data_IF_018362976496
#
_entry.id   IF_018362976496
#
_cell.length_a   1.000
_cell.length_b   1.000
_cell.length_c   1.000
_cell.angle_alpha   90.00
_cell.angle_beta   90.00
_cell.angle_gamma   90.00
#
_symmetry.space_group_name_H-M   'P 1'
#
loop_
_entity.id
_entity.type
_entity.pdbx_description
1 polymer ?
#
# COMPACT_ATOMS: atom_id res chain seq x y z
N UNK A 1 49.88 -21.54 33.01
CA UNK A 1 48.45 -20.78 32.89
C UNK A 1 48.53 -20.13 31.24
N UNK A 2 47.27 -20.88 30.70
CA UNK A 2 47.43 -20.82 29.35
C UNK A 2 46.16 -20.34 28.61
N UNK A 3 45.98 -18.74 28.40
CA UNK A 3 44.78 -18.10 27.71
C UNK A 3 44.35 -18.63 26.65
N UNK A 4 43.09 -19.33 26.57
CA UNK A 4 42.51 -19.93 25.55
C UNK A 4 41.92 -18.46 24.77
N UNK A 5 42.38 -18.39 23.67
CA UNK A 5 41.82 -18.00 22.40
C UNK A 5 40.28 -18.76 21.80
N UNK A 6 39.36 -19.10 21.90
CA UNK A 6 38.19 -19.53 21.21
C UNK A 6 37.73 -19.15 20.29
N UNK A 7 38.25 -19.10 19.09
CA UNK A 7 37.33 -18.80 17.78
C UNK A 7 36.41 -19.86 17.64
N UNK A 8 35.11 -19.41 17.28
CA UNK A 8 33.91 -20.24 16.89
C UNK A 8 33.70 -19.92 15.41
N UNK A 9 34.40 -20.68 14.40
CA UNK A 9 34.54 -20.91 13.17
C UNK A 9 32.83 -21.41 12.95
N UNK A 10 31.93 -20.90 12.20
CA UNK A 10 31.29 -21.27 10.83
C UNK A 10 30.33 -20.86 10.27
N UNK A 11 30.25 -20.53 9.19
CA UNK A 11 29.52 -19.19 8.16
C UNK A 11 27.96 -20.28 8.33
N UNK A 12 26.83 -19.93 8.84
CA UNK A 12 25.72 -20.33 8.44
C UNK A 12 25.69 -19.70 7.14
N UNK A 13 25.89 -20.31 6.09
CA UNK A 13 25.42 -20.36 4.27
C UNK A 13 23.51 -20.38 4.73
N UNK A 14 22.76 -19.29 5.23
CA UNK A 14 21.35 -19.14 4.49
C UNK A 14 20.76 -19.43 3.78
N UNK A 15 20.39 -20.62 3.75
CA UNK A 15 19.70 -21.39 2.99
C UNK A 15 19.52 -20.38 1.54
N UNK A 16 19.54 -20.58 -0.12
CA UNK A 16 19.08 -20.11 -0.99
C UNK A 16 17.46 -20.77 -1.08
N UNK A 17 16.99 -19.41 -0.66
CA UNK A 17 15.26 -19.92 -0.76
C UNK A 17 14.82 -19.95 -2.14
N UNK A 18 14.30 -21.24 -2.65
CA UNK A 18 13.52 -21.86 -3.64
C UNK A 18 12.87 -20.43 -4.01
N UNK A 19 13.58 -20.03 -5.33
CA UNK A 19 12.09 -19.07 -5.62
C UNK A 19 11.07 -19.78 -5.81
N UNK A 20 9.40 -19.66 -5.09
CA UNK A 20 8.19 -20.19 -5.10
C UNK A 20 7.88 -19.65 -6.83
N UNK A 21 7.49 -20.63 -7.32
CA UNK A 21 6.84 -21.13 -8.37
C UNK A 21 6.11 -19.52 -9.04
N UNK A 22 6.49 -19.40 -10.09
CA UNK A 22 5.54 -18.15 -10.50
C UNK A 22 3.74 -18.64 -10.27
N UNK A 23 2.77 -18.49 -9.65
CA UNK A 23 1.32 -18.79 -10.00
C UNK A 23 0.58 -18.44 -11.41
N UNK A 24 -0.25 -18.68 -12.01
CA UNK A 24 -0.66 -18.91 -13.03
C UNK A 24 -2.22 -17.98 -12.39
N UNK A 25 -2.20 -16.52 -14.09
CA UNK A 25 -3.14 -16.28 -13.65
C UNK A 25 -4.91 -16.37 -13.48
N UNK A 26 -5.00 -17.20 -13.98
CA UNK A 26 -6.18 -18.45 -13.52
C UNK A 26 -6.26 -19.30 -12.49
N UNK A 27 -5.45 -19.33 -11.67
CA UNK A 27 -5.31 -19.91 -10.77
C UNK A 27 -6.42 -20.29 -9.62
N UNK A 28 -7.09 -21.16 -9.51
CA UNK A 28 -8.28 -20.78 -8.11
C UNK A 28 -9.84 -20.91 -8.88
N UNK A 29 -9.37 -20.29 -10.39
CA UNK A 29 -10.78 -19.73 -10.84
C UNK A 29 -11.31 -20.99 -11.47
N UNK A 30 -12.93 -20.81 -11.83
CA UNK A 30 -13.78 -21.88 -12.85
C UNK A 30 -13.16 -21.53 -13.88
N UNK A 31 -12.88 -22.55 -14.74
CA UNK A 31 -12.72 -22.64 -16.33
C UNK A 31 -13.91 -21.37 -17.00
N UNK A 32 -13.14 -20.61 -17.53
CA UNK A 32 -13.52 -19.69 -18.69
C UNK A 32 -14.55 -18.44 -17.86
N UNK A 33 -14.39 -17.17 -18.77
CA UNK A 33 -15.18 -16.03 -18.31
C UNK A 33 -16.43 -16.20 -17.90
N UNK A 34 -17.68 -15.63 -16.95
CA UNK A 34 -18.44 -16.08 -16.67
C UNK A 34 -19.41 -14.32 -17.43
N UNK A 35 -18.87 -13.64 -17.57
CA UNK A 35 -18.81 -12.64 -18.34
C UNK A 35 -17.40 -11.32 -18.98
N UNK A 36 -18.00 -10.15 -18.93
CA UNK A 36 -16.36 -8.91 -19.90
C UNK A 36 -17.24 -7.98 -19.77
N UNK A 37 -16.46 -7.29 -18.53
CA UNK A 37 -16.87 -6.22 -18.41
C UNK A 37 -16.57 -4.91 -19.86
N UNK A 38 -17.45 -4.11 -19.91
CA UNK A 38 -17.26 -3.23 -21.12
C UNK A 38 -16.49 -1.86 -20.30
N UNK A 39 -15.66 -1.28 -21.06
CA UNK A 39 -15.68 0.28 -21.00
C UNK A 39 -16.94 1.25 -20.92
N UNK A 40 -17.17 1.92 -19.93
CA UNK A 40 -18.16 2.68 -20.05
C UNK A 40 -17.87 4.14 -20.47
N UNK A 41 -18.85 4.65 -21.24
CA UNK A 41 -18.85 5.84 -21.64
C UNK A 41 -18.70 6.87 -20.63
N UNK A 42 -17.60 8.07 -20.99
CA UNK A 42 -17.86 8.77 -20.05
C UNK A 42 -18.96 10.05 -19.90
N UNK A 43 -18.83 10.77 -18.91
CA UNK A 43 -20.11 11.80 -19.17
C UNK A 43 -19.47 13.27 -19.07
N UNK A 44 -19.65 14.15 -18.67
CA UNK A 44 -19.60 15.56 -18.79
C UNK A 44 -19.16 15.68 -17.49
N UNK A 45 -19.56 15.14 -16.44
CA UNK A 45 -19.23 15.93 -14.86
C UNK A 45 -17.57 15.71 -14.45
N UNK A 46 -16.84 16.29 -14.08
CA UNK A 46 -15.65 16.53 -13.86
C UNK A 46 -15.36 15.70 -12.31
N UNK A 47 -14.32 14.52 -12.68
CA UNK A 47 -14.23 13.43 -11.48
C UNK A 47 -13.06 14.48 -10.63
N UNK A 48 -13.32 14.37 -9.22
CA UNK A 48 -12.36 14.42 -8.35
C UNK A 48 -12.94 13.34 -7.49
N UNK A 49 -11.00 13.84 -6.18
CA UNK A 49 -11.55 13.07 -5.48
C UNK A 49 -11.39 14.06 -4.25
N UNK A 50 -13.10 13.97 -3.27
CA UNK A 50 -12.63 14.62 -2.15
C UNK A 50 -13.03 14.34 -0.61
N UNK A 51 -12.77 15.29 0.17
CA UNK A 51 -12.86 14.98 1.34
C UNK A 51 -12.28 13.95 2.17
N UNK A 52 -10.92 14.15 1.67
CA UNK A 52 -9.57 13.44 2.12
C UNK A 52 -9.37 13.50 3.25
N UNK A 53 -9.55 12.08 4.15
CA UNK A 53 -8.76 11.81 5.49
C UNK A 53 -7.90 11.10 5.71
N UNK A 54 -7.06 10.98 6.34
CA UNK A 54 -6.41 9.46 7.13
C UNK A 54 -6.67 8.97 8.40
N UNK A 55 -6.93 7.63 7.83
CA UNK A 55 -7.59 6.93 8.87
C UNK A 55 -6.29 5.84 9.72
N UNK A 56 -5.72 5.57 9.03
CA UNK A 56 -5.20 4.35 9.83
C UNK A 56 -3.74 4.38 8.48
N UNK A 57 -2.25 3.71 9.46
CA UNK A 57 -1.60 3.34 8.88
C UNK A 57 -0.84 2.59 9.38
N UNK A 58 0.54 1.22 8.74
CA UNK A 58 0.84 0.47 9.21
C UNK A 58 2.43 0.07 8.29
N UNK A 59 3.53 -0.20 9.28
CA UNK A 59 4.72 -0.82 8.89
C UNK A 59 4.56 -2.04 8.89
N UNK A 60 4.84 -3.30 8.31
CA UNK A 60 5.43 -4.34 8.40
C UNK A 60 7.05 -4.57 9.53
N UNK A 61 6.82 -5.78 10.26
CA UNK A 61 8.23 -6.21 10.26
C UNK A 61 8.99 -7.38 9.93
N UNK A 62 10.01 -7.56 9.97
CA UNK A 62 10.72 -9.40 9.79
C UNK A 62 10.18 -10.06 10.10
N UNK A 63 9.72 -9.45 11.32
CA UNK A 63 9.42 -11.22 12.28
C UNK A 63 8.73 -12.55 11.62
N UNK A 64 9.24 -13.39 12.29
CA UNK A 64 8.85 -14.64 11.74
C UNK A 64 7.11 -15.26 11.53
N UNK A 65 6.76 -14.48 12.61
CA UNK A 65 5.15 -14.00 13.16
C UNK A 65 4.64 -13.09 12.22
N UNK A 66 3.27 -13.10 11.54
CA UNK A 66 3.06 -11.41 10.83
C UNK A 66 2.60 -10.77 12.24
N UNK A 67 3.60 -9.05 11.98
CA UNK A 67 3.74 -8.38 13.16
C UNK A 67 3.74 -7.07 12.36
N UNK A 68 2.74 -6.00 12.62
CA UNK A 68 2.76 -4.85 12.35
C UNK A 68 2.67 -3.43 13.50
N UNK A 69 3.28 -2.46 12.82
CA UNK A 69 3.57 -1.48 13.64
C UNK A 69 2.57 -0.34 13.51
N UNK A 70 1.68 -0.07 14.10
CA UNK A 70 0.38 0.52 13.84
C UNK A 70 0.57 2.06 14.92
N UNK A 71 0.49 3.18 14.37
CA UNK A 71 0.39 3.55 13.13
C UNK A 71 1.46 3.47 12.41
N UNK A 72 2.70 2.94 12.64
CA UNK A 72 3.70 2.83 12.17
C UNK A 72 4.39 4.44 11.83
N UNK A 73 5.13 4.47 10.74
CA UNK A 73 6.00 5.47 10.19
C UNK A 73 6.56 5.53 9.07
N UNK A 74 6.56 6.28 7.89
CA UNK A 74 7.23 6.59 6.84
C UNK A 74 8.66 7.10 7.08
N UNK A 75 9.40 6.36 6.11
CA UNK A 75 11.14 6.92 6.26
C UNK A 75 11.06 8.05 5.85
N UNK A 76 11.58 9.42 6.58
CA UNK A 76 12.11 10.52 7.28
C UNK A 76 12.90 11.25 5.98
N UNK A 77 13.10 12.25 5.20
CA UNK A 77 13.60 12.55 4.08
C UNK A 77 14.90 13.17 5.27
N UNK A 78 16.32 12.89 4.37
CA UNK A 78 17.39 13.58 4.87
C UNK A 78 17.81 14.95 3.90
N UNK A 79 17.19 15.03 2.80
CA UNK A 79 17.73 16.22 2.48
C UNK A 79 19.46 15.93 2.14
N UNK A 80 19.74 15.35 1.61
CA UNK A 80 21.04 14.31 1.25
C UNK A 80 21.81 15.15 0.19
N UNK A 81 22.38 15.92 0.09
CA UNK A 81 23.62 17.08 -1.05
C UNK A 81 23.94 16.21 -2.34
N UNK A 82 24.01 16.51 -3.52
CA UNK A 82 24.20 15.64 -4.51
C UNK A 82 25.83 16.85 -5.10
N UNK A 83 26.27 15.78 -5.55
CA UNK A 83 26.12 14.21 -6.14
C UNK A 83 26.37 13.47 -4.84
N UNK A 84 25.88 12.02 -4.91
CA UNK A 84 26.04 11.08 -4.53
C UNK A 84 26.31 9.57 -5.10
N UNK A 85 26.62 8.35 -4.78
CA UNK A 85 26.63 7.18 -5.27
C UNK A 85 26.67 6.58 -4.19
N UNK A 86 25.19 5.38 -4.80
CA UNK A 86 24.39 4.26 -4.23
C UNK A 86 24.83 3.07 -5.20
N UNK A 87 24.86 1.85 -4.04
CA UNK A 87 25.27 0.58 -4.97
C UNK A 87 23.43 -0.29 -5.59
N UNK A 88 23.75 -0.93 -6.83
CA UNK A 88 22.99 -1.48 -7.49
C UNK A 88 21.87 -2.33 -6.38
N UNK A 89 20.48 -2.27 -6.63
CA UNK A 89 19.57 -2.95 -5.98
C UNK A 89 19.82 -4.11 -6.33
N UNK A 90 19.72 -5.13 -5.16
CA UNK A 90 19.96 -5.96 -4.88
C UNK A 90 18.55 -7.27 -4.05
N UNK A 91 18.53 -7.90 -4.01
CA UNK A 91 17.72 -8.69 -2.49
C UNK A 91 16.40 -9.01 -3.56
N UNK A 92 15.33 -9.46 -2.81
CA UNK A 92 13.76 -9.99 -3.17
C UNK A 92 13.22 -8.38 -2.82
N UNK A 93 12.33 -7.58 -3.54
CA UNK A 93 11.33 -6.63 -3.01
C UNK A 93 9.94 -7.18 -2.96
N UNK A 94 9.09 -7.01 -1.89
CA UNK A 94 7.31 -7.19 -2.06
C UNK A 94 6.67 -6.75 -3.30
N UNK A 95 6.36 -7.56 -3.86
CA UNK A 95 5.40 -7.02 -4.77
C UNK A 95 3.96 -6.17 -4.02
N UNK A 96 3.59 -7.24 -3.50
CA UNK A 96 2.09 -8.02 -2.15
C UNK A 96 2.58 -8.21 -1.06
N UNK A 97 3.21 -6.94 0.21
CA UNK A 97 3.42 -7.15 1.59
C UNK A 97 2.82 -7.96 1.82
N UNK A 98 1.22 -7.22 2.00
CA UNK A 98 0.17 -8.08 2.28
C UNK A 98 -0.19 -9.30 2.08
N UNK A 99 0.09 -9.97 1.39
CA UNK A 99 -0.38 -11.05 0.43
C UNK A 99 1.01 -12.21 0.66
N UNK A 100 2.35 -11.33 0.82
CA UNK A 100 3.18 -12.20 1.33
C UNK A 100 3.74 -12.30 2.85
N UNK A 101 3.23 -11.20 3.69
CA UNK A 101 3.19 -11.33 5.24
C UNK A 101 1.53 -11.97 5.74
N UNK A 102 0.64 -12.46 5.29
CA UNK A 102 -0.14 -12.61 5.46
C UNK A 102 -1.26 -13.16 4.39
N UNK A 103 -1.28 -14.20 3.56
CA UNK A 103 -1.76 -14.98 2.60
C UNK A 103 -3.39 -15.03 2.70
N UNK A 104 -3.84 -15.65 3.88
CA UNK A 104 -4.81 -15.75 4.39
C UNK A 104 -6.09 -14.74 4.58
N UNK A 105 -5.32 -13.58 4.83
CA UNK A 105 -6.48 -12.59 5.10
C UNK A 105 -5.64 -10.96 4.98
N UNK A 106 -5.54 -10.66 3.64
CA UNK A 106 -4.49 -9.97 3.03
C UNK A 106 -5.16 -8.19 3.68
N UNK A 107 -6.47 -8.64 3.49
CA UNK A 107 -7.50 -7.41 4.04
C UNK A 107 -7.18 -6.92 5.35
N UNK A 108 -6.74 -7.73 6.18
CA UNK A 108 -7.33 -7.69 7.65
C UNK A 108 -5.94 -6.64 8.45
N UNK A 109 -5.32 -5.99 7.87
CA UNK A 109 -3.93 -5.33 8.58
C UNK A 109 -4.64 -3.97 8.28
N UNK A 110 -5.36 -3.85 7.44
CA UNK A 110 -5.62 -2.53 6.91
C UNK A 110 -6.95 -2.43 7.48
N UNK A 111 -8.23 -2.88 8.26
CA UNK A 111 -9.08 -2.85 9.03
C UNK A 111 -8.44 -3.05 10.66
N UNK A 112 -7.53 -3.74 10.93
CA UNK A 112 -6.77 -3.88 12.07
C UNK A 112 -6.34 -2.30 12.26
N UNK A 113 -5.20 -1.68 11.27
CA UNK A 113 -4.66 -1.26 11.51
C UNK A 113 -5.61 0.39 11.85
N UNK A 114 -6.86 0.56 11.47
CA UNK A 114 -8.22 1.75 11.04
C UNK A 114 -8.57 1.75 12.45
N UNK A 115 -8.85 0.31 13.11
CA UNK A 115 -9.71 0.14 14.30
C UNK A 115 -8.52 0.94 15.56
N UNK A 116 -7.40 0.35 15.15
CA UNK A 116 -6.19 0.71 16.55
C UNK A 116 -6.13 2.15 16.59
N UNK A 117 -5.99 2.75 15.34
CA UNK A 117 -5.63 4.48 15.56
C UNK A 117 -6.95 4.99 15.64
N UNK A 118 -8.25 4.38 15.87
CA UNK A 118 -9.67 5.04 15.81
C UNK A 118 -9.81 5.05 17.76
N UNK A 119 -8.96 3.83 17.90
CA UNK A 119 -9.02 3.79 19.44
C UNK A 119 -8.16 4.72 20.50
N UNK A 120 -7.31 5.52 20.05
CA UNK A 120 -6.25 5.99 20.55
C UNK A 120 -6.78 7.56 20.16
N UNK A 121 -6.76 7.79 22.07
CA UNK A 121 -6.93 9.44 22.72
C UNK A 121 -6.45 10.12 22.21
N UNK A 122 -5.02 9.51 21.67
CA UNK A 122 -3.62 10.76 21.47
C UNK A 122 -3.52 10.66 19.68
N UNK A 123 -4.23 10.30 19.23
CA UNK A 123 -4.38 10.21 17.29
C UNK A 123 -5.83 10.87 17.18
N UNK A 124 -5.21 12.18 16.25
CA UNK A 124 -6.63 12.78 15.48
C UNK A 124 -7.22 11.85 14.58
N UNK A 125 -8.23 10.95 14.65
CA UNK A 125 -9.19 10.37 13.83
C UNK A 125 -10.11 9.80 13.64
N UNK A 126 -10.67 9.80 12.55
CA UNK A 126 -11.75 9.80 12.25
C UNK A 126 -12.63 8.58 12.41
N UNK A 127 -13.41 8.24 13.16
CA UNK A 127 -14.15 6.53 13.23
C UNK A 127 -14.87 6.23 11.89
N UNK A 128 -14.57 4.95 11.54
CA UNK A 128 -14.88 4.57 10.11
C UNK A 128 -16.33 3.90 10.63
N UNK A 129 -17.11 4.64 9.65
CA UNK A 129 -19.03 3.61 9.73
C UNK A 129 -18.83 2.74 8.73
N UNK A 130 -18.33 1.36 8.57
CA UNK A 130 -17.97 0.18 8.05
C UNK A 130 -19.13 0.12 7.02
N UNK A 131 -20.09 -0.19 7.47
CA UNK A 131 -21.17 -0.07 6.36
C UNK A 131 -21.54 0.89 5.02
N UNK A 132 -21.06 2.04 5.61
CA UNK A 132 -21.31 3.27 4.52
C UNK A 132 -20.12 2.76 3.42
N UNK A 133 -19.17 2.24 3.62
CA UNK A 133 -17.96 2.16 2.62
C UNK A 133 -18.19 1.43 1.51
N UNK A 134 -17.87 2.03 0.39
CA UNK A 134 -18.23 1.25 -1.14
C UNK A 134 -17.24 0.10 -1.31
N UNK A 135 -16.00 0.74 -1.36
CA UNK A 135 -14.77 0.07 -1.69
C UNK A 135 -13.41 -0.29 -0.81
N UNK A 136 -12.98 -1.08 -0.19
CA UNK A 136 -11.51 -1.29 -0.17
C UNK A 136 -10.49 -1.69 -1.02
N UNK A 137 -9.62 -1.02 -1.24
CA UNK A 137 -8.58 -1.23 -2.19
C UNK A 137 -7.18 -0.56 -2.17
N UNK A 138 -6.53 -0.86 -2.78
CA UNK A 138 -5.26 -0.47 -2.88
C UNK A 138 -4.94 0.15 -4.41
N UNK A 139 -4.09 0.94 -3.56
CA UNK A 139 -3.86 2.30 -4.86
C UNK A 139 -3.18 1.51 -6.71
N UNK A 140 -2.79 0.36 -6.15
CA UNK A 140 -2.12 -0.53 -7.63
C UNK A 140 -3.37 -0.78 -8.24
N UNK A 141 -4.28 -1.52 -7.41
CA UNK A 141 -5.59 -2.22 -8.06
C UNK A 141 -6.60 -0.42 -8.53
N UNK A 142 -6.36 0.53 -7.76
CA UNK A 142 -6.85 1.57 -8.88
C UNK A 142 -6.41 2.27 -10.47
N UNK A 143 -4.79 2.01 -10.30
CA UNK A 143 -3.93 1.99 -11.26
C UNK A 143 -4.05 1.01 -12.35
N UNK A 144 -4.49 0.08 -11.63
CA UNK A 144 -4.62 -1.52 -12.87
C UNK A 144 -6.08 -0.90 -13.82
N UNK A 145 -7.40 -0.80 -12.97
CA UNK A 145 -8.56 -0.39 -13.38
C UNK A 145 -8.35 1.11 -14.69
N UNK A 146 -7.45 2.03 -13.85
CA UNK A 146 -7.09 2.94 -15.15
C UNK A 146 -6.57 2.68 -16.12
N UNK A 147 -5.76 1.98 -16.24
CA UNK A 147 -4.55 1.12 -17.19
C UNK A 147 -6.52 0.69 -18.21
N UNK A 148 -6.78 -0.10 -18.16
CA UNK A 148 -8.08 -0.88 -18.87
C UNK A 148 -9.04 0.04 -19.11
N UNK A 149 -9.44 1.07 -18.27
CA UNK A 149 -10.58 2.06 -18.96
C UNK A 149 -9.81 3.25 -19.72
N UNK A 150 -8.31 3.19 -20.40
CA UNK A 150 -7.64 3.88 -20.71
C UNK A 150 -7.07 2.99 -22.19
N UNK A 151 -7.75 1.75 -22.29
CA UNK A 151 -7.34 0.71 -23.23
C UNK A 151 -5.89 0.41 -23.12
N UNK A 152 -5.01 0.32 -22.38
CA UNK A 152 -3.47 0.04 -22.02
C UNK A 152 -3.76 -1.56 -21.97
N UNK A 153 -2.57 -1.98 -22.70
CA UNK A 153 -2.44 -3.34 -23.01
C UNK A 153 -1.85 -3.71 -21.56
N UNK A 154 -2.68 -4.67 -20.88
CA UNK A 154 -1.99 -4.92 -19.35
C UNK A 154 -2.58 -6.67 -18.95
N UNK A 155 -2.00 -7.18 -18.38
CA UNK A 155 -2.28 -8.49 -17.44
C UNK A 155 -2.18 -8.02 -15.68
N UNK A 156 -3.51 -8.19 -15.41
CA UNK A 156 -3.72 -8.35 -13.78
C UNK A 156 -5.12 -9.32 -13.64
N UNK A 157 -4.58 -9.34 -12.12
CA UNK A 157 -5.76 -10.17 -11.67
C UNK A 157 -6.41 -9.01 -10.26
N UNK A 158 -7.82 -8.66 -10.04
CA UNK A 158 -8.03 -8.27 -8.61
C UNK A 158 -8.75 -9.44 -8.22
N UNK A 159 -8.65 -10.04 -6.87
CA UNK A 159 -9.83 -10.27 -6.41
C UNK A 159 -11.13 -9.80 -5.87
N UNK A 160 -12.39 -9.99 -5.97
CA UNK A 160 -13.55 -9.28 -5.62
C UNK A 160 -14.59 -10.31 -4.51
N UNK A 161 -14.44 -9.92 -3.31
CA UNK A 161 -15.73 -10.57 -2.56
C UNK A 161 -16.60 -9.15 -2.50
N UNK A 162 -17.30 -9.44 -1.77
CA UNK A 162 -18.81 -8.31 -1.08
C UNK A 162 -18.76 -9.01 0.04
N UNK A 163 -18.43 -7.57 0.84
CA UNK A 163 -18.95 -7.67 2.21
C UNK A 163 -19.77 -6.54 2.88
N UNK A 164 -20.62 -7.03 4.16
CA UNK A 164 -22.22 -6.78 3.95
C UNK A 164 -22.91 -6.28 2.88
N UNK A 165 -23.77 -5.18 2.80
CA UNK A 165 -24.72 -5.29 1.73
C UNK A 165 -24.24 -4.44 0.32
N UNK A 166 -22.89 -3.96 0.54
CA UNK A 166 -22.44 -3.27 -0.62
C UNK A 166 -21.00 -2.84 -0.47
N UNK A 167 -20.10 -3.29 0.47
CA UNK A 167 -18.45 -2.86 0.39
C UNK A 167 -18.11 -4.20 -0.48
N UNK A 168 -17.61 -3.95 -1.49
CA UNK A 168 -16.63 -4.03 -2.27
C UNK A 168 -15.28 -4.29 -1.63
N UNK A 169 -14.91 -5.51 -1.20
CA UNK A 169 -13.61 -5.80 -0.97
C UNK A 169 -12.56 -6.51 -2.23
N UNK A 170 -11.55 -5.54 -2.21
CA UNK A 170 -10.76 -5.55 -3.75
C UNK A 170 -9.54 -6.23 -3.25
N UNK A 171 -9.27 -7.73 -3.08
CA UNK A 171 -7.55 -8.09 -3.11
C UNK A 171 -6.90 -8.17 -4.02
N UNK A 172 -5.58 -7.85 -3.46
CA UNK A 172 -4.23 -7.60 -4.39
C UNK A 172 -4.28 -8.86 -5.04
N UNK A 173 -4.17 -9.49 -6.37
CA UNK A 173 -3.46 -10.43 -7.10
C UNK A 173 -1.98 -10.43 -7.56
N UNK A 174 -0.85 -11.15 -6.83
CA UNK A 174 0.06 -11.14 -7.87
C UNK A 174 0.60 -12.37 -7.99
N UNK A 175 1.57 -12.58 -9.50
CA UNK A 175 1.79 -14.22 -9.87
C UNK A 175 3.01 -14.38 -8.68
N UNK A 176 3.66 -13.48 -8.28
CA UNK A 176 4.51 -13.88 -7.61
C UNK A 176 4.58 -12.27 -6.32
N UNK A 177 4.48 -12.31 -4.60
CA UNK A 177 4.60 -11.41 -3.48
C UNK A 177 5.68 -10.79 -3.51
N UNK A 178 6.84 -11.60 -3.69
CA UNK A 178 7.85 -11.31 -4.02
C UNK A 178 9.04 -11.16 -5.42
N UNK A 179 9.60 -9.96 -5.62
CA UNK A 179 10.59 -9.97 -6.89
C UNK A 179 12.09 -10.09 -6.75
N UNK A 180 12.65 -10.48 -6.79
CA UNK A 180 14.34 -10.25 -7.44
C UNK A 180 14.42 -8.94 -8.18
N UNK A 181 15.19 -7.91 -7.89
CA UNK A 181 15.43 -6.85 -8.65
C UNK A 181 17.12 -6.99 -8.49
N UNK A 182 17.35 -5.98 -9.79
CA UNK A 182 19.09 -6.28 -10.45
C UNK A 182 18.78 -5.00 -11.33
N UNK A 183 19.84 -4.25 -11.71
CA UNK A 183 19.78 -3.51 -12.49
C UNK A 183 18.69 -1.82 -12.14
N UNK A 184 18.55 -1.79 -10.75
CA UNK A 184 17.76 -0.46 -10.86
C UNK A 184 18.67 -0.05 -9.57
N UNK A 185 18.62 1.52 -9.09
CA UNK A 185 18.85 2.02 -8.22
C UNK A 185 17.98 2.83 -7.21
N UNK A 186 16.73 2.25 -7.21
CA UNK A 186 15.69 2.71 -6.44
C UNK A 186 15.70 2.91 -5.19
N UNK A 187 15.70 1.60 -4.63
CA UNK A 187 15.84 1.15 -3.12
C UNK A 187 17.07 1.68 -2.84
N UNK A 188 18.34 1.24 -3.22
CA UNK A 188 19.37 1.98 -2.73
C UNK A 188 19.17 3.47 -2.92
N UNK A 189 18.95 4.42 -3.76
CA UNK A 189 18.59 5.58 -3.62
C UNK A 189 17.36 5.80 -1.84
N UNK A 190 16.71 5.71 -2.57
CA UNK A 190 15.73 5.77 -0.83
C UNK A 190 16.38 5.41 0.30
N UNK A 191 16.97 4.02 0.52
CA UNK A 191 17.99 3.72 1.44
C UNK A 191 18.67 5.34 2.30
N UNK A 192 19.64 5.53 0.59
CA UNK A 192 20.46 6.39 0.91
C UNK A 192 19.94 8.03 1.55
N UNK A 193 18.76 8.45 1.24
CA UNK A 193 18.02 9.32 1.40
C UNK A 193 17.39 9.96 2.23
N UNK A 194 16.96 8.62 2.88
CA UNK A 194 16.19 8.31 4.07
C UNK A 194 16.75 7.97 5.22
N UNK A 195 15.62 8.00 6.57
CA UNK A 195 16.44 7.28 7.53
C UNK A 195 14.82 6.67 7.77
N UNK A 196 14.57 5.62 8.97
CA UNK A 196 13.33 5.33 9.38
C UNK A 196 13.31 6.10 10.57
N UNK A 197 11.34 6.30 10.74
CA UNK A 197 11.71 7.43 12.42
C UNK A 197 11.02 6.56 13.11
N UNK A 198 12.04 7.27 14.48
CA UNK A 198 12.07 7.01 15.70
C UNK A 198 11.22 5.92 16.31
N UNK A 199 11.83 4.89 16.66
CA UNK A 199 10.44 3.55 17.11
C UNK A 199 9.60 2.81 15.85
N UNK A 200 10.26 3.04 14.49
CA UNK A 200 9.60 2.22 13.24
C UNK A 200 10.99 1.77 12.41
N UNK A 201 12.53 1.59 13.54
CA UNK A 201 12.95 1.29 12.70
C UNK A 201 13.21 -0.86 12.37
N UNK A 202 12.58 -1.04 13.18
CA UNK A 202 11.97 -2.57 12.74
C UNK A 202 11.28 -2.70 11.45
N UNK A 203 10.70 -1.78 10.88
CA UNK A 203 9.63 -1.76 9.98
C UNK A 203 10.40 -2.13 8.62
N UNK A 204 9.94 -3.23 8.03
CA UNK A 204 10.65 -3.66 6.81
C UNK A 204 9.53 -3.24 5.46
N UNK A 205 10.00 -3.03 3.90
CA UNK A 205 9.09 -3.54 3.27
C UNK A 205 8.21 -2.26 3.10
N UNK A 206 8.45 -0.93 3.52
CA UNK A 206 7.70 0.46 3.01
C UNK A 206 6.80 0.30 4.50
N UNK A 207 6.31 1.88 4.25
CA UNK A 207 5.10 2.09 5.21
C UNK A 207 3.31 2.09 4.36
N UNK A 208 2.89 1.47 5.09
CA UNK A 208 1.25 1.55 4.23
C UNK A 208 0.37 2.41 4.78
N UNK A 209 0.38 3.74 4.23
CA UNK A 209 -1.11 4.81 4.26
C UNK A 209 -2.54 4.23 4.15
N UNK A 210 -3.29 4.65 4.89
CA UNK A 210 -4.65 4.07 4.63
C UNK A 210 -5.41 5.56 4.87
N UNK A 211 -6.14 6.02 3.47
CA UNK A 211 -7.30 6.88 3.41
C UNK A 211 -8.33 6.55 3.20
N UNK A 212 -9.33 7.40 3.91
CA UNK A 212 -10.80 7.31 2.73
C UNK A 212 -10.88 8.80 2.36
N UNK A 213 -11.63 8.98 1.45
CA UNK A 213 -12.55 9.80 0.56
C UNK A 213 -13.12 9.74 -0.83
N UNK A 214 -14.01 10.43 -0.94
CA UNK A 214 -15.31 10.67 -1.98
C UNK A 214 -14.51 10.48 -3.31
N UNK A 215 -14.85 9.32 -4.30
CA UNK A 215 -14.60 9.59 -5.85
C UNK A 215 -15.98 9.02 -6.97
N UNK A 216 -16.16 10.07 -7.16
CA UNK A 216 -17.76 9.76 -7.76
C UNK A 216 -18.67 9.60 -7.14
N UNK A 217 -19.10 10.10 -6.09
CA UNK A 217 -20.31 9.25 -5.05
C UNK A 217 -20.03 8.44 -4.37
N UNK A 218 -18.41 7.54 -4.43
CA UNK A 218 -18.62 6.23 -3.84
C UNK A 218 -17.38 6.89 -2.53
N UNK A 219 -17.78 6.07 -1.88
CA UNK A 219 -16.99 6.39 -0.47
C UNK A 219 -16.00 5.15 -0.30
N UNK A 220 -14.50 5.49 -0.67
CA UNK A 220 -13.19 4.45 -0.69
C UNK A 220 -12.49 4.72 0.59
N UNK A 221 -12.04 3.45 0.97
CA UNK A 221 -10.84 3.09 1.77
C UNK A 221 -9.49 2.43 0.23
N UNK A 222 -8.78 3.51 0.42
CA UNK A 222 -7.51 2.73 -0.32
C UNK A 222 -6.43 3.06 0.61
N UNK A 223 -5.64 2.49 0.44
CA UNK A 223 -4.22 1.70 0.89
C UNK A 223 -2.80 1.97 -0.25
N UNK A 224 -1.95 2.48 0.47
CA UNK A 224 -0.86 2.72 -0.48
C UNK A 224 0.54 2.83 0.87
N UNK A 225 1.28 2.00 -0.24
CA UNK A 225 2.46 2.65 0.25
C UNK A 225 2.87 4.32 0.10
N UNK A 226 3.88 4.92 0.99
CA UNK A 226 4.34 5.92 1.02
C UNK A 226 6.04 5.59 1.03
N UNK A 227 6.29 6.47 0.47
CA UNK A 227 8.19 6.32 0.52
C UNK A 227 8.66 7.03 0.98
N UNK A 228 8.42 7.99 1.89
CA UNK A 228 9.06 9.24 2.32
C UNK A 228 7.97 10.73 3.09
N UNK A 229 8.58 11.10 4.44
CA UNK A 229 7.90 12.38 4.38
C UNK A 229 9.07 13.15 5.18
N UNK A 230 8.65 14.47 5.15
CA UNK A 230 9.32 15.12 6.28
C UNK A 230 8.53 16.07 6.92
N UNK A 231 9.69 15.90 8.17
CA UNK A 231 9.00 16.76 9.70
C UNK A 231 9.04 18.29 9.19
N UNK A 232 8.56 18.77 9.40
CA UNK A 232 8.32 20.58 9.26
C UNK A 232 9.43 20.77 10.69
N UNK A 233 10.38 21.84 10.26
CA UNK A 233 11.13 22.33 11.36
C UNK A 233 10.15 22.94 12.25
N UNK A 234 10.86 22.77 13.64
CA UNK A 234 10.15 22.80 15.14
C UNK A 234 9.16 23.99 14.89
N UNK A 235 7.83 24.05 15.38
CA UNK A 235 7.74 25.38 16.60
C UNK A 235 8.64 25.91 17.39
N UNK A 236 8.87 26.78 17.93
CA UNK A 236 9.03 27.85 18.86
C UNK A 236 9.20 26.85 20.19
N UNK A 237 10.44 26.25 20.77
CA UNK A 237 10.69 25.90 22.07
C UNK A 237 9.68 24.32 22.59
N UNK A 238 10.00 23.33 23.11
CA UNK A 238 9.76 22.03 22.97
C UNK A 238 8.90 22.34 24.60
N UNK A 239 7.50 21.76 24.34
CA UNK A 239 6.62 21.16 25.51
C UNK A 239 6.84 19.73 25.80
N UNK A 240 6.40 19.92 27.79
CA UNK A 240 6.39 18.37 28.18
C UNK A 240 5.96 17.46 27.46
N UNK A 241 5.22 17.65 26.36
CA UNK A 241 4.98 16.49 25.46
C UNK A 241 5.91 15.61 24.83
N UNK A 242 6.82 16.59 24.17
CA UNK A 242 7.62 16.23 23.23
C UNK A 242 8.80 15.61 24.29
N UNK A 243 9.28 15.88 25.46
CA UNK A 243 10.42 15.21 26.45
C UNK A 243 9.31 13.47 26.62
N UNK A 244 7.87 13.34 26.77
CA UNK A 244 7.54 12.31 27.00
C UNK A 244 7.41 11.36 25.59
N UNK A 245 7.15 12.26 24.63
CA UNK A 245 7.70 10.96 23.15
C UNK A 245 9.15 10.77 23.05
N UNK A 246 9.95 11.30 23.46
CA UNK A 246 11.30 11.49 23.26
C UNK A 246 11.47 9.68 24.28
N UNK A 247 10.99 9.63 25.42
CA UNK A 247 11.64 8.88 26.46
C UNK A 247 10.71 7.75 25.66
N UNK A 248 9.62 7.81 25.09
CA UNK A 248 8.70 6.53 24.20
C UNK A 248 9.47 6.27 23.26
N UNK A 249 9.94 6.92 22.41
CA UNK A 249 11.01 6.85 21.26
C UNK A 249 12.48 5.75 21.66
N UNK A 250 12.60 5.94 22.46
CA UNK A 250 13.80 4.84 23.51
C UNK A 250 13.37 3.90 24.05
N UNK A 251 12.18 3.35 24.39
CA UNK A 251 11.77 2.28 24.73
C UNK A 251 11.73 1.33 23.54
N UNK A 252 12.42 0.16 24.24
CA UNK A 252 12.28 -1.04 23.18
C UNK A 252 11.07 -1.82 22.28
N UNK A 253 11.23 -2.03 21.38
CA UNK A 253 9.96 -2.80 21.01
C UNK A 253 8.96 -3.64 21.81
N UNK A 254 10.14 -4.80 22.59
CA UNK A 254 9.29 -5.56 23.67
C UNK A 254 8.33 -5.03 24.61
N UNK A 255 8.93 -3.37 25.22
CA UNK A 255 8.10 -2.73 26.26
C UNK A 255 6.74 -2.07 25.62
N UNK A 256 6.41 -1.94 24.33
CA UNK A 256 5.64 -1.67 23.77
C UNK A 256 4.29 -2.51 23.79
N UNK A 257 2.88 -1.38 23.84
CA UNK A 257 1.85 -2.10 24.19
C UNK A 257 1.28 -2.85 22.49
N UNK A 258 1.07 -4.37 23.05
CA UNK A 258 1.52 -4.91 21.81
C UNK A 258 -0.45 -5.90 22.26
N UNK A 259 -1.33 -6.22 20.84
CA UNK A 259 -2.43 -6.79 20.83
C UNK A 259 -2.32 -7.80 20.01
N UNK A 260 -2.67 -9.29 20.19
CA UNK A 260 -2.76 -10.11 19.62
C UNK A 260 -4.61 -10.69 18.40
N UNK A 261 -4.61 -10.57 17.05
CA UNK A 261 -5.54 -10.99 16.23
C UNK A 261 -5.70 -12.06 15.74
N UNK A 262 -6.86 -12.76 15.91
CA UNK A 262 -6.53 -14.10 15.67
C UNK A 262 -7.05 -14.24 14.37
N UNK A 263 -6.22 -15.17 13.70
CA UNK A 263 -6.69 -15.17 11.88
C UNK A 263 -7.32 -16.48 11.76
N UNK A 264 -6.71 -17.54 12.02
CA UNK A 264 -7.48 -18.92 12.31
C UNK A 264 -6.38 -19.74 13.06
N UNK A 265 -6.98 -20.81 13.00
CA UNK A 265 -6.05 -21.72 14.46
C UNK A 265 -4.39 -22.00 14.29
N UNK A 266 -4.03 -21.18 13.57
CA UNK A 266 -2.63 -21.47 12.89
C UNK A 266 -1.69 -19.56 12.76
N UNK A 267 -2.42 -19.33 12.86
CA UNK A 267 -2.01 -17.77 12.38
C UNK A 267 -2.47 -16.32 13.13
N UNK A 268 -1.98 -16.03 13.34
CA UNK A 268 -2.28 -14.63 14.64
C UNK A 268 -1.21 -13.63 13.76
N UNK A 269 -2.13 -12.25 13.85
CA UNK A 269 -1.25 -11.22 13.56
C UNK A 269 -1.20 -10.40 14.99
N UNK A 270 0.08 -9.76 14.88
CA UNK A 270 0.40 -9.13 16.18
C UNK A 270 0.71 -7.73 16.00
N UNK A 271 0.09 -6.85 16.86
CA UNK A 271 0.08 -5.51 16.30
C UNK A 271 1.31 -4.74 17.26
N UNK A 272 1.95 -4.09 17.22
CA UNK A 272 2.87 -2.96 18.06
C UNK A 272 2.48 -2.08 18.01
N UNK A 273 2.09 -1.12 19.11
CA UNK A 273 1.71 0.08 19.33
C UNK A 273 3.21 1.18 18.80
N UNK A 274 3.64 1.83 17.75
CA UNK A 274 4.71 2.08 17.42
C UNK A 274 4.51 3.26 16.41
N UNK A 275 5.53 4.42 16.24
CA UNK A 275 5.44 5.15 15.32
C UNK A 275 4.63 6.59 15.20
N UNK A 276 4.52 6.98 14.62
CA UNK A 276 3.55 8.25 14.45
C UNK A 276 2.99 8.59 13.53
N UNK A 277 1.32 9.07 14.13
CA UNK A 277 0.74 9.33 12.67
C UNK A 277 1.50 10.72 11.69
N UNK A 278 1.41 10.70 10.29
CA UNK A 278 1.93 11.71 9.93
C UNK A 278 1.56 12.83 8.89
N UNK A 279 1.08 14.00 8.94
CA UNK A 279 0.05 15.00 8.05
C UNK A 279 0.25 14.63 6.66
N UNK A 280 -1.21 14.24 6.05
CA UNK A 280 -1.21 14.10 4.49
C UNK A 280 -0.09 14.83 3.55
N UNK A 281 0.18 15.95 3.89
CA UNK A 281 0.52 17.06 3.28
C UNK A 281 2.47 16.98 3.12
N UNK A 282 2.73 16.31 4.13
CA UNK A 282 4.46 16.02 4.48
C UNK A 282 4.41 14.57 4.09
N UNK A 283 3.69 13.62 3.12
CA UNK A 283 3.69 12.58 2.56
C UNK A 283 4.78 13.03 1.09
N UNK A 284 5.61 11.97 0.78
CA UNK A 284 6.56 12.30 -0.43
C UNK A 284 6.98 10.74 -1.47
N UNK A 285 6.40 11.32 -2.35
CA UNK A 285 6.36 9.96 -3.70
C UNK A 285 8.10 9.78 -3.96
N UNK A 286 8.96 8.86 -3.78
CA UNK A 286 10.44 9.02 -4.64
C UNK A 286 10.08 8.15 -6.07
N UNK A 287 11.10 8.82 -6.64
CA UNK A 287 11.54 7.98 -7.74
C UNK A 287 12.74 8.13 -8.62
N UNK A 288 13.22 7.34 -9.41
CA UNK A 288 14.87 7.47 -10.32
C UNK A 288 14.33 7.21 -11.62
N UNK A 289 15.10 8.63 -11.99
CA UNK A 289 15.29 8.57 -13.16
C UNK A 289 16.31 8.79 -14.01
N UNK A 290 16.75 7.76 -14.84
CA UNK A 290 17.96 7.86 -15.79
C UNK A 290 18.35 8.84 -16.51
N UNK A 291 19.43 9.59 -16.34
CA UNK A 291 19.48 10.76 -17.37
C UNK A 291 19.42 10.31 -18.53
N UNK A 292 18.87 11.50 -19.52
CA UNK A 292 18.42 10.86 -20.96
C UNK A 292 17.01 10.23 -21.68
N UNK A 293 16.21 9.63 -19.90
CA UNK A 293 14.86 9.06 -20.11
C UNK A 293 13.76 9.92 -20.25
N UNK A 294 12.87 9.48 -21.02
CA UNK A 294 11.89 9.94 -20.08
C UNK A 294 10.96 9.97 -19.62
N UNK A 295 10.20 10.67 -18.50
CA UNK A 295 9.88 9.95 -17.49
C UNK A 295 8.05 9.96 -17.81
N UNK A 296 7.58 8.61 -17.62
CA UNK A 296 6.49 8.39 -17.67
C UNK A 296 5.21 9.57 -16.69
N UNK A 297 5.37 10.44 -17.09
CA UNK A 297 4.61 11.89 -16.09
C UNK A 297 2.95 11.23 -15.90
N UNK A 298 2.27 10.56 -16.94
CA UNK A 298 0.84 9.65 -16.94
C UNK A 298 0.70 8.34 -15.57
N UNK A 299 1.96 8.07 -15.35
CA UNK A 299 1.61 7.24 -14.25
C UNK A 299 1.71 7.46 -13.28
N UNK A 300 3.06 8.65 -12.67
CA UNK A 300 3.52 9.19 -11.60
C UNK A 300 2.20 10.38 -11.02
N UNK A 301 1.88 10.78 -12.03
CA UNK A 301 0.38 11.56 -11.70
C UNK A 301 -0.71 10.50 -11.17
N UNK A 302 -1.36 9.46 -11.56
CA UNK A 302 -1.78 8.27 -11.08
C UNK A 302 -1.43 7.67 -9.72
N UNK A 303 -0.29 7.90 -9.46
CA UNK A 303 0.53 7.66 -8.10
C UNK A 303 0.00 8.39 -6.98
N UNK A 304 0.49 9.65 -7.44
CA UNK A 304 -0.06 10.88 -6.55
C UNK A 304 -1.55 10.82 -6.58
N UNK A 305 -2.54 11.27 -7.27
CA UNK A 305 -4.15 11.29 -7.59
C UNK A 305 -4.19 10.35 -6.49
N UNK A 306 -4.17 8.94 -6.64
CA UNK A 306 -5.18 7.86 -6.16
C UNK A 306 -4.47 8.14 -4.88
N UNK A 307 -3.43 8.32 -3.99
CA UNK A 307 -2.87 8.53 -3.33
C UNK A 307 -3.13 9.89 -2.34
N UNK A 308 -3.37 11.14 -2.92
CA UNK A 308 -3.63 12.26 -2.61
C UNK A 308 -1.95 12.93 -2.14
N UNK A 309 -1.02 11.93 -2.35
CA UNK A 309 0.31 12.32 -1.89
C UNK A 309 1.08 13.65 -2.72
N UNK A 310 1.05 14.80 -1.75
CA UNK A 310 0.91 16.08 -2.63
C UNK A 310 2.18 16.29 -3.09
N UNK A 311 3.44 15.61 -2.68
CA UNK A 311 4.67 16.01 -3.76
C UNK A 311 5.22 14.17 -3.89
N UNK A 312 6.27 14.73 -5.71
CA UNK A 312 7.13 13.78 -6.21
C UNK A 312 9.07 14.28 -5.82
N UNK A 313 9.52 13.41 -5.38
CA UNK A 313 11.25 14.14 -5.46
C UNK A 313 11.66 12.66 -6.39
N UNK A 314 12.60 13.02 -7.54
CA UNK A 314 12.95 12.50 -8.10
C UNK A 314 14.45 12.53 -8.44
N UNK A 315 15.21 11.87 -7.95
CA UNK A 315 16.48 11.67 -8.07
C UNK A 315 17.12 11.10 -9.58
N UNK A 316 17.99 12.22 -10.58
CA UNK A 316 18.26 12.10 -11.46
C UNK A 316 19.67 11.61 -11.12
N UNK A 317 19.40 9.83 -11.81
CA UNK A 317 20.89 9.79 -11.69
C UNK A 317 21.91 9.07 -12.93
N UNK A 318 22.88 8.72 -13.38
CA UNK A 318 23.96 8.02 -14.16
C UNK A 318 24.17 6.87 -13.65
N UNK A 319 23.96 5.39 -13.69
CA UNK A 319 24.94 4.04 -13.21
C UNK A 319 24.82 4.50 -11.69
N UNK A 320 24.05 4.91 -10.86
CA UNK A 320 23.59 4.91 -9.61
C UNK A 320 24.64 6.24 -8.92
N UNK A 321 25.23 6.94 -9.75
CA UNK A 321 25.30 8.01 -8.99
C UNK A 321 24.18 9.36 -9.37
N UNK A 322 23.75 9.98 -8.17
CA UNK A 322 23.17 10.65 -8.43
C UNK A 322 23.32 12.22 -8.44
N UNK A 323 22.55 13.05 -9.26
CA UNK A 323 23.26 14.24 -9.57
C UNK A 323 22.77 15.49 -9.30
N UNK A 324 21.48 14.82 -9.22
CA UNK A 324 20.15 16.23 -9.03
C UNK A 324 18.94 15.42 -8.53
N UNK A 325 18.07 16.10 -7.44
CA UNK A 325 17.43 15.84 -6.73
C UNK A 325 16.12 16.91 -7.36
N UNK A 326 15.23 16.56 -8.08
CA UNK A 326 13.82 17.83 -8.68
C UNK A 326 12.54 17.29 -8.05
N UNK A 327 11.96 18.69 -7.54
CA UNK A 327 10.90 18.53 -6.38
C UNK A 327 9.82 19.08 -7.97
N UNK A 328 8.74 18.00 -7.19
CA UNK A 328 7.51 17.90 -8.02
C UNK A 328 6.19 18.33 -7.31
N UNK A 329 5.73 19.22 -7.42
CA UNK A 329 3.38 18.52 -6.77
C UNK A 329 2.94 18.56 -7.32
N UNK A 330 1.89 18.28 -7.10
CA UNK A 330 0.72 17.24 -8.21
C UNK A 330 0.17 18.43 -9.12
N UNK A 331 -0.44 19.69 -8.14
CA UNK A 331 -0.30 21.02 -8.98
C UNK A 331 0.35 21.30 -9.77
N UNK A 332 1.86 21.00 -9.94
CA UNK A 332 2.57 21.24 -11.29
C UNK A 332 2.38 20.36 -12.11
N UNK A 333 1.73 19.36 -12.00
CA UNK A 333 1.32 18.29 -13.01
C UNK A 333 -0.26 18.11 -13.32
N UNK A 334 -0.88 19.40 -13.43
CA UNK A 334 -2.39 19.45 -13.77
C UNK A 334 -2.86 19.03 -14.63
N UNK A 335 -1.54 19.69 -16.03
CA UNK A 335 -1.46 19.42 -17.04
C UNK A 335 -1.44 17.83 -17.91
N UNK A 336 -1.28 16.87 -17.19
CA UNK A 336 -1.62 15.47 -16.77
C UNK A 336 -2.74 14.87 -16.69
N UNK A 337 -3.30 15.37 -15.46
CA UNK A 337 -4.42 15.58 -14.97
C UNK A 337 -5.59 15.86 -16.02
N UNK A 338 -5.39 17.19 -16.73
CA UNK A 338 -6.65 17.49 -17.78
C UNK A 338 -6.64 16.39 -18.74
N UNK A 339 -5.26 15.98 -19.43
CA UNK A 339 -5.31 15.24 -20.39
C UNK A 339 -5.89 13.39 -19.89
N UNK A 340 -6.38 13.27 -18.57
CA UNK A 340 -6.98 11.98 -17.61
C UNK A 340 -7.77 12.44 -17.46
N UNK A 341 -8.44 13.56 -17.25
CA UNK A 341 -10.10 13.47 -17.06
C UNK A 341 -11.18 12.64 -17.42
N UNK A 342 -11.08 12.32 -18.18
CA UNK A 342 -11.99 11.93 -19.36
C UNK A 342 -11.98 10.34 -18.85
N UNK A 343 -10.37 10.20 -18.38
CA UNK A 343 -10.49 8.47 -18.09
C UNK A 343 -10.96 8.25 -16.94
N UNK A 344 -10.71 9.17 -16.02
CA UNK A 344 -11.48 9.61 -14.18
C UNK A 344 -12.63 9.05 -14.44
N UNK A 345 -13.33 9.78 -15.25
CA UNK A 345 -15.07 9.61 -15.53
C UNK A 345 -15.18 8.41 -15.38
N UNK A 346 -15.04 7.35 -16.51
CA UNK A 346 -14.78 6.28 -17.21
C UNK A 346 -14.49 5.44 -15.81
N UNK A 347 -13.27 5.57 -15.33
CA UNK A 347 -13.18 4.99 -13.65
C UNK A 347 -14.38 4.80 -13.02
N UNK A 348 -15.02 6.14 -12.40
CA UNK A 348 -15.70 6.22 -11.43
C UNK A 348 -17.17 5.39 -12.17
N UNK A 349 -17.81 5.24 -13.28
CA UNK A 349 -18.80 4.85 -13.89
C UNK A 349 -18.38 3.11 -13.78
N UNK A 350 -17.01 3.01 -13.88
CA UNK A 350 -16.85 1.57 -14.11
C UNK A 350 -16.67 0.73 -12.86
N UNK A 351 -16.36 1.34 -11.72
CA UNK A 351 -16.55 1.04 -10.22
C UNK A 351 -17.83 1.10 -9.85
N UNK A 352 -18.81 2.01 -10.24
CA UNK A 352 -20.29 1.79 -9.83
C UNK A 352 -20.41 0.10 -10.94
N UNK A 353 -20.41 -0.33 -11.99
CA UNK A 353 -20.82 -1.16 -12.70
C UNK A 353 -20.04 -2.43 -11.97
N UNK A 354 -18.67 -2.50 -11.01
CA UNK A 354 -18.56 -3.15 -10.49
C UNK A 354 -18.71 -3.67 -9.28
N UNK A 355 -19.23 -2.51 -8.51
CA UNK A 355 -20.11 -3.19 -7.51
C UNK A 355 -21.47 -3.63 -7.62
N UNK A 356 -22.45 -3.03 -8.41
CA UNK A 356 -23.47 -3.71 -8.82
C UNK A 356 -23.38 -5.39 -9.45
N UNK A 357 -22.03 -5.44 -9.56
CA UNK A 357 -21.99 -7.29 -10.22
C UNK A 357 -21.41 -8.22 -9.11
N UNK A 358 -20.95 -6.96 -7.76
CA UNK A 358 -20.42 -8.18 -6.80
C UNK A 358 -21.59 -8.00 -6.01
N UNK A 359 -22.46 -7.32 -5.81
CA UNK A 359 -23.80 -7.25 -5.08
C UNK A 359 -24.65 -8.13 -6.09
N UNK A 360 -24.55 -8.17 -7.13
CA UNK A 360 -25.57 -9.13 -8.28
C UNK A 360 -25.06 -10.63 -7.51
N UNK A 361 -23.38 -11.11 -7.23
CA UNK A 361 -23.04 -12.25 -6.79
C UNK A 361 -23.39 -12.99 -5.77
N UNK A 362 -24.07 -11.46 -4.60
CA UNK A 362 -24.33 -12.09 -3.19
C UNK A 362 -22.80 -12.04 -2.60
N UNK A 363 -23.98 -12.34 -0.96
CA UNK A 363 -22.19 -12.64 0.18
C UNK A 363 -21.27 -13.81 -0.39
N UNK A 364 -21.71 -14.99 -0.63
CA UNK A 364 -21.01 -16.50 -1.30
C UNK A 364 -20.21 -16.02 -2.08
N UNK A 365 -20.89 -15.02 -3.16
CA UNK A 365 -19.91 -15.02 -4.16
C UNK A 365 -18.80 -14.59 -4.47
N UNK A 366 -17.66 -15.22 -4.84
CA UNK A 366 -16.59 -14.82 -4.73
C UNK A 366 -15.89 -14.67 -6.66
N UNK A 367 -15.83 -13.59 -6.89
CA UNK A 367 -15.32 -12.99 -8.04
C UNK A 367 -13.38 -12.86 -8.53
N UNK A 368 -13.58 -12.58 -9.71
CA UNK A 368 -11.79 -12.33 -10.03
C UNK A 368 -12.22 -11.42 -11.10
N UNK A 369 -11.49 -10.38 -10.93
CA UNK A 369 -11.55 -9.23 -12.71
C UNK A 369 -10.00 -9.64 -12.96
N UNK A 370 -10.20 -10.46 -14.14
CA UNK A 370 -8.80 -10.58 -14.88
C UNK A 370 -8.79 -9.16 -15.71
N UNK A 371 -7.91 -7.93 -15.96
CA UNK A 371 -7.19 -7.69 -16.71
C UNK A 371 -6.48 -8.37 -18.01
N UNK A 372 -6.79 -8.92 -19.55
CA UNK A 372 -5.78 -9.27 -20.64
C UNK A 372 -6.15 -8.90 -21.63
N UNK A 373 -4.88 -8.48 -22.13
CA UNK A 373 -4.92 -6.94 -23.42
C UNK A 373 -5.78 -6.39 -23.21
N UNK A 374 -6.90 -5.82 -23.62
CA UNK A 374 -7.60 -4.54 -23.45
C UNK A 374 -8.85 -4.85 -22.81
N UNK A 375 -9.35 -6.36 -22.21
CA UNK A 375 -10.41 -6.71 -21.97
C UNK A 375 -10.26 -6.35 -20.79
N UNK A 376 -11.28 -6.61 -19.84
CA UNK A 376 -11.80 -6.92 -18.65
C UNK A 376 -12.64 -8.11 -18.22
N UNK A 377 -12.19 -9.08 -17.77
CA UNK A 377 -12.98 -10.35 -18.16
C UNK A 377 -13.40 -10.80 -16.55
N UNK A 378 -14.49 -11.44 -16.47
CA UNK A 378 -15.06 -11.85 -14.82
C UNK A 378 -15.04 -13.04 -14.99
N UNK A 379 -14.28 -13.68 -13.39
CA UNK A 379 -14.46 -15.11 -13.45
C UNK A 379 -15.34 -15.78 -12.21
N UNK A 380 -15.96 -16.29 -11.80
CA UNK A 380 -15.80 -17.56 -10.61
C UNK A 380 -14.95 -18.31 -10.41
N UNK A 381 -14.29 -17.61 -8.72
CA UNK A 381 -13.21 -18.17 -7.62
C UNK A 381 -13.77 -19.86 -7.80
N UNK A 382 -13.04 -20.71 -7.86
CA UNK A 382 -13.75 -22.31 -7.42
C UNK A 382 -13.92 -22.15 -5.38
N UNK A 383 -12.93 -21.56 -4.94
CA UNK A 383 -12.87 -21.44 -3.05
C UNK A 383 -13.81 -20.29 -2.91
N UNK A 384 -14.63 -20.49 -1.78
CA UNK A 384 -14.82 -18.80 -0.72
C UNK A 384 -14.07 -18.36 -0.32
N UNK A 385 -12.97 -19.06 0.11
CA UNK A 385 -11.95 -18.11 0.96
C UNK A 385 -12.44 -16.77 0.99
N UNK A 386 -12.49 -16.49 2.06
CA UNK A 386 -12.29 -14.92 2.48
C UNK A 386 -11.11 -13.95 2.63
N UNK A 387 -11.30 -13.12 1.83
CA UNK A 387 -10.09 -12.02 2.18
C UNK A 387 -9.68 -11.47 3.46
N UNK A 388 -10.51 -11.90 4.58
CA UNK A 388 -10.88 -11.22 6.17
C UNK A 388 -11.59 -12.31 6.69
N UNK A 389 -10.81 -12.48 7.96
CA UNK A 389 -11.81 -13.47 8.77
C UNK A 389 -13.30 -12.65 8.48
N UNK A 390 -14.07 -14.28 9.49
CA UNK A 390 -15.59 -14.07 9.69
C UNK A 390 -16.29 -12.86 10.41
N UNK A 391 -15.05 -12.96 11.67
CA UNK A 391 -15.23 -11.80 12.75
C UNK A 391 -14.85 -10.54 11.87
N UNK A 392 -13.91 -10.07 11.24
CA UNK A 392 -14.00 -8.93 10.23
C UNK A 392 -14.86 -8.45 9.43
N UNK A 393 -15.89 -9.67 8.91
CA UNK A 393 -16.72 -9.15 8.22
C UNK A 393 -17.87 -8.93 8.80
N UNK A 394 -17.98 -8.93 10.11
CA UNK A 394 -18.98 -8.18 11.09
C UNK A 394 -19.48 -6.97 10.80
N UNK A 395 -18.23 -6.43 11.06
CA UNK A 395 -18.00 -4.45 10.99
C UNK A 395 -18.55 -3.93 9.83
N UNK A 396 -19.15 -4.53 8.58
CA UNK A 396 -20.01 -4.38 7.68
C UNK A 396 -21.49 -4.67 7.35
N UNK A 397 -21.35 -4.89 8.79
CA UNK A 397 -23.20 -5.36 8.78
C UNK A 397 -23.90 -4.38 10.06
N UNK A 398 -24.85 -3.91 10.02
CA UNK A 398 -25.68 -2.78 10.82
C UNK A 398 -26.17 -3.24 11.49
N UNK A 399 -25.67 -2.83 12.86
CA UNK A 399 -26.17 -3.15 14.33
C UNK A 399 -25.66 -4.39 14.78
N UNK A 400 -24.40 -5.17 14.14
CA UNK A 400 -23.61 -6.42 14.33
C UNK A 400 -22.65 -5.77 15.41
#
# INVERSE_FOLDING_TARGET
MSNYHTTPSSSSRGRSGRSVPKREITEGLVAGPISTLTVPAADEEVAAIKDVQYIGSYNWTDNSSPTILVPGSPRIWRNKPTPFTVPEDSGYQFCDQNGYRLPNAPLLPVLIAVDNVASRSDIPSTKIDWPSVDFIIDRNGLRKLMGWVGERKQSFRIDLQLAGEKTVLCNRWEAKTKMKKFGSYGYSFEEAITHAAPGCEAGEGGHHRIITYDFNGLKMVVRFEVDACYVPEDPPLASVDELATEVASKATLSERPTSTYVVDETTSLTVVAAGNPIANESTVELATAKTGNAMQWKEKYLQLYFSQTPELFIGKQKNGCFIEVSRRTIQSLSYVGDNIQKRLRMLGKALHNIQALVSESGSTGRLSLIGKDKELLVFKRVTSDSCLPNESLKRFVRGG
#
